data_IF_978914999861
#
_entry.id   IF_978914999861
#
_cell.length_a   1.000
_cell.length_b   1.000
_cell.length_c   1.000
_cell.angle_alpha   90.00
_cell.angle_beta   90.00
_cell.angle_gamma   90.00
#
_symmetry.space_group_name_H-M   'P 1'
#
loop_
_entity.id
_entity.type
_entity.pdbx_description
1 polymer ?
#
# COMPACT_ATOMS: atom_id res chain seq x y z
N UNK A 1 -45.55 26.86 0.24
CA UNK A 1 -44.48 27.70 0.69
C UNK A 1 -44.08 25.86 1.15
N UNK A 2 -43.47 25.07 0.64
CA UNK A 2 -42.18 24.06 0.28
C UNK A 2 -41.02 24.22 0.82
N UNK A 3 -40.65 23.19 1.94
CA UNK A 3 -38.87 23.46 2.19
C UNK A 3 -38.72 22.37 1.23
N UNK A 4 -37.62 22.95 0.56
CA UNK A 4 -36.66 21.90 -0.57
C UNK A 4 -35.43 21.01 0.23
N UNK A 5 -35.86 20.02 0.42
CA UNK A 5 -34.89 18.98 1.03
C UNK A 5 -33.34 18.91 0.30
N UNK A 6 -32.19 19.64 1.02
CA UNK A 6 -31.04 19.81 0.02
C UNK A 6 -30.46 18.50 -0.08
N UNK A 7 -29.72 18.41 -1.44
CA UNK A 7 -29.15 17.52 -1.72
C UNK A 7 -28.01 17.06 -1.34
N UNK A 8 -27.87 15.73 -0.16
CA UNK A 8 -26.67 15.68 0.32
C UNK A 8 -25.64 15.52 -0.58
N UNK A 9 -24.79 16.41 -0.13
CA UNK A 9 -23.28 16.01 -1.23
C UNK A 9 -22.63 14.74 -0.84
N UNK A 10 -22.19 14.64 -2.22
CA UNK A 10 -21.43 13.07 -2.26
C UNK A 10 -20.21 13.30 -1.37
N UNK A 11 -20.43 12.58 -0.34
CA UNK A 11 -18.87 12.12 0.78
C UNK A 11 -17.75 11.49 -0.61
N UNK A 12 -17.08 11.83 -1.21
CA UNK A 12 -16.25 11.02 -2.05
C UNK A 12 -15.23 10.50 -1.27
N UNK A 13 -14.70 9.55 -1.10
CA UNK A 13 -13.82 8.79 0.28
C UNK A 13 -12.40 8.50 -0.59
N UNK A 14 -11.47 8.44 0.33
CA UNK A 14 -10.00 8.55 -0.17
C UNK A 14 -10.02 7.33 -0.27
N UNK A 15 -9.38 6.60 -1.73
CA UNK A 15 -8.75 5.57 -2.20
C UNK A 15 -7.68 6.29 -2.78
N UNK A 16 -6.74 6.34 -2.14
CA UNK A 16 -4.95 6.60 -2.31
C UNK A 16 -4.32 5.45 -2.95
N UNK A 17 -5.14 4.49 -3.99
CA UNK A 17 -4.24 3.56 -3.99
C UNK A 17 -3.13 4.38 -5.28
N UNK A 18 -2.16 4.07 -4.58
CA UNK A 18 -0.64 3.91 -5.40
C UNK A 18 -0.87 2.67 -5.30
N UNK A 19 -0.59 1.84 -6.83
CA UNK A 19 -0.90 0.34 -7.08
C UNK A 19 0.33 -0.10 -6.81
N UNK A 20 1.51 -0.14 -5.82
CA UNK A 20 2.34 -0.83 -5.74
C UNK A 20 2.01 -2.08 -5.24
N UNK A 21 2.05 -2.98 -5.62
CA UNK A 21 1.56 -4.49 -5.97
C UNK A 21 2.49 -5.25 -4.74
N UNK A 22 1.36 -6.71 -4.96
CA UNK A 22 2.07 -7.83 -3.99
C UNK A 22 2.06 -7.36 -2.45
N UNK A 23 1.95 -8.35 -1.18
CA UNK A 23 1.48 -8.03 0.20
C UNK A 23 1.78 -8.76 1.50
N UNK A 24 1.99 -8.19 2.36
CA UNK A 24 2.97 -9.42 3.96
C UNK A 24 2.56 -8.60 5.24
N UNK A 25 3.39 -9.49 6.59
CA UNK A 25 3.43 -8.67 7.89
C UNK A 25 4.36 -9.69 9.17
N UNK A 26 4.92 -8.70 10.04
CA UNK A 26 5.59 -9.39 10.95
C UNK A 26 5.89 -8.09 12.46
N UNK A 27 5.58 -8.36 13.32
CA UNK A 27 5.38 -7.18 14.61
C UNK A 27 6.64 -7.09 15.26
N UNK A 28 7.01 -6.11 16.26
CA UNK A 28 6.11 -5.77 17.64
C UNK A 28 6.38 -4.06 17.93
N UNK A 29 5.48 -3.67 19.30
CA UNK A 29 5.76 -2.09 19.10
C UNK A 29 6.25 -1.73 20.35
N UNK A 30 6.53 -0.02 20.39
CA UNK A 30 6.23 0.82 21.03
C UNK A 30 6.47 2.31 20.60
N UNK A 31 6.36 3.27 21.44
CA UNK A 31 5.62 4.73 21.14
C UNK A 31 6.81 5.46 20.16
N UNK A 32 6.50 4.86 18.80
CA UNK A 32 7.53 6.19 17.87
C UNK A 32 7.04 7.52 17.47
N UNK A 33 5.71 7.59 17.74
CA UNK A 33 5.60 8.97 16.96
C UNK A 33 6.10 10.25 17.85
N UNK A 34 6.54 10.69 18.58
CA UNK A 34 6.80 11.19 19.46
C UNK A 34 8.53 11.60 18.76
N UNK A 35 8.88 10.77 18.15
CA UNK A 35 10.49 10.58 17.70
C UNK A 35 10.99 10.84 16.34
N UNK A 36 9.59 10.95 15.49
CA UNK A 36 10.31 10.70 14.60
C UNK A 36 9.75 12.20 13.85
N UNK A 37 9.99 12.93 14.58
CA UNK A 37 9.48 14.79 14.43
C UNK A 37 10.56 15.77 14.08
N UNK A 38 11.87 15.29 14.72
CA UNK A 38 12.96 16.06 15.03
C UNK A 38 14.37 15.63 14.61
N UNK A 39 14.29 14.99 13.32
CA UNK A 39 15.93 14.55 13.22
C UNK A 39 16.29 15.24 11.65
N UNK A 40 16.26 16.06 11.33
CA UNK A 40 16.71 17.21 9.75
C UNK A 40 17.99 16.09 9.45
N UNK A 41 18.11 15.73 8.29
CA UNK A 41 18.80 15.01 7.43
C UNK A 41 20.28 15.75 7.13
N UNK A 42 21.19 15.53 7.40
CA UNK A 42 22.37 16.03 7.41
C UNK A 42 22.71 16.93 6.17
N UNK A 43 22.65 17.56 5.51
CA UNK A 43 23.01 17.88 3.73
C UNK A 43 24.13 18.14 3.53
N UNK A 44 24.07 17.04 2.68
CA UNK A 44 25.35 16.14 2.08
C UNK A 44 25.83 15.07 1.95
N UNK A 45 24.66 14.03 2.81
CA UNK A 45 24.96 12.96 2.08
C UNK A 45 25.70 12.39 0.88
N UNK A 46 26.73 11.83 0.89
CA UNK A 46 27.80 11.60 -0.63
C UNK A 46 27.64 10.01 0.03
N UNK A 47 27.01 9.04 -1.54
CA UNK A 47 26.83 7.89 -1.38
C UNK A 47 28.36 6.97 -1.24
N UNK A 48 28.40 5.80 -0.44
CA UNK A 48 29.44 4.96 -1.05
C UNK A 48 29.34 4.55 -2.54
N UNK A 49 30.54 4.51 -3.18
CA UNK A 49 30.52 4.02 -4.71
C UNK A 49 28.90 4.63 -5.61
N UNK A 50 29.21 5.71 -5.12
CA UNK A 50 28.18 6.83 -5.61
C UNK A 50 26.89 6.46 -6.55
N UNK A 51 26.11 5.52 -5.99
CA UNK A 51 24.84 5.48 -6.47
C UNK A 51 23.97 6.72 -6.48
N UNK A 52 23.11 6.75 -7.72
CA UNK A 52 22.26 7.68 -7.46
C UNK A 52 20.38 7.18 -7.24
N UNK A 53 19.73 7.84 -6.58
CA UNK A 53 18.16 7.87 -6.25
C UNK A 53 17.69 7.00 -7.94
N UNK A 54 18.21 7.67 -8.96
CA UNK A 54 17.35 7.00 -10.62
C UNK A 54 17.93 5.54 -10.52
N UNK A 55 19.31 5.23 -9.72
CA UNK A 55 20.23 4.04 -10.37
C UNK A 55 18.92 2.82 -9.20
N UNK A 56 19.03 3.68 -8.17
CA UNK A 56 18.39 2.64 -7.09
C UNK A 56 16.80 2.26 -7.52
N UNK A 57 16.64 3.11 -7.62
CA UNK A 57 14.79 3.15 -8.41
C UNK A 57 15.00 1.69 -10.42
N UNK A 58 15.96 1.94 -10.63
CA UNK A 58 16.16 1.19 -11.58
C UNK A 58 16.15 -0.49 -11.85
N UNK A 59 17.46 -0.63 -10.35
CA UNK A 59 17.30 -1.79 -10.00
C UNK A 59 16.26 -2.65 -9.43
N UNK A 60 15.63 -1.40 -8.47
CA UNK A 60 14.45 -1.96 -7.51
C UNK A 60 12.96 -2.19 -8.94
N UNK A 61 12.82 -1.77 -10.11
CA UNK A 61 12.14 -2.27 -11.26
C UNK A 61 12.51 -2.99 -11.99
N UNK A 62 13.95 -3.67 -12.13
CA UNK A 62 14.31 -4.77 -12.81
C UNK A 62 14.05 -6.19 -12.13
N UNK A 63 14.30 -6.14 -10.61
CA UNK A 63 14.13 -6.37 -9.45
C UNK A 63 12.72 -6.96 -9.32
N UNK A 64 12.32 -6.02 -9.63
CA UNK A 64 10.37 -6.01 -9.59
C UNK A 64 9.87 -7.04 -10.52
N UNK A 65 10.10 -6.73 -11.99
CA UNK A 65 9.85 -7.47 -13.32
C UNK A 65 9.96 -9.05 -13.01
N UNK A 66 11.31 -9.25 -12.49
CA UNK A 66 11.77 -10.92 -12.51
C UNK A 66 11.11 -11.38 -11.04
N UNK A 67 10.94 -10.53 -10.19
CA UNK A 67 9.84 -11.40 -8.95
C UNK A 67 8.32 -11.35 -9.97
N UNK A 68 8.20 -10.29 -10.12
CA UNK A 68 6.41 -10.69 -10.83
C UNK A 68 6.52 -11.82 -11.74
N UNK A 69 7.60 -11.91 -12.58
CA UNK A 69 7.33 -13.01 -13.59
C UNK A 69 7.22 -14.66 -12.50
N UNK A 70 7.85 -14.43 -11.46
CA UNK A 70 7.61 -16.06 -10.55
C UNK A 70 6.39 -15.77 -9.82
N UNK A 71 5.93 -14.68 -9.31
CA UNK A 71 4.40 -14.62 -8.42
C UNK A 71 3.48 -15.08 -9.46
N UNK A 72 1.96 -16.31 -9.42
CA UNK A 72 1.65 -17.48 -10.77
C UNK A 72 0.84 -17.00 -9.79
N UNK A 73 0.51 -16.87 -8.29
CA UNK A 73 -0.53 -17.32 -7.60
C UNK A 73 -0.79 -16.42 -5.99
N UNK A 74 -1.08 -15.59 -5.39
CA UNK A 74 -1.04 -15.64 -4.21
C UNK A 74 -2.70 -15.51 -3.45
N UNK A 75 -3.26 -15.74 -2.43
CA UNK A 75 -4.36 -15.60 -1.44
C UNK A 75 -3.63 -14.75 -0.27
N UNK A 76 -4.77 -14.84 0.63
CA UNK A 76 -4.18 -13.04 1.63
C UNK A 76 -5.76 -12.84 2.53
N UNK A 77 -5.52 -12.50 3.75
CA UNK A 77 -6.58 -12.10 3.97
C UNK A 77 -6.48 -10.59 5.01
N UNK A 78 -6.78 -9.53 4.30
CA UNK A 78 -6.71 -8.02 4.89
C UNK A 78 -8.06 -7.48 5.93
N UNK A 79 -7.32 -6.81 6.49
CA UNK A 79 -8.43 -6.07 7.78
C UNK A 79 -8.12 -5.03 7.46
N UNK A 80 -9.41 -4.34 6.94
CA UNK A 80 -9.53 -2.79 7.20
C UNK A 80 -9.97 -1.99 8.18
N UNK A 81 -10.14 -1.20 8.83
CA UNK A 81 -10.41 -0.71 10.39
C UNK A 81 -10.17 0.75 10.08
N UNK A 82 -11.12 1.82 10.68
CA UNK A 82 -11.03 2.90 10.84
C UNK A 82 -11.35 3.15 12.42
N UNK A 83 -10.47 3.93 12.81
CA UNK A 83 -10.58 4.70 14.55
C UNK A 83 -11.11 6.50 14.14
N UNK A 84 -11.49 6.67 15.49
CA UNK A 84 -10.78 8.08 15.99
C UNK A 84 -9.66 8.25 16.54
N UNK A 85 -9.13 9.01 17.17
CA UNK A 85 -8.02 9.84 17.33
C UNK A 85 -7.94 9.54 18.77
N UNK A 86 -9.18 9.09 19.61
CA UNK A 86 -9.38 7.64 20.88
C UNK A 86 -8.81 6.83 20.92
N UNK A 87 -9.36 6.04 19.45
CA UNK A 87 -9.02 4.92 18.85
C UNK A 87 -10.55 3.87 18.93
N UNK A 88 -11.60 4.51 19.23
CA UNK A 88 -13.04 4.29 19.03
C UNK A 88 -13.35 3.55 17.73
N UNK A 89 -13.73 2.53 17.59
CA UNK A 89 -13.66 1.71 16.29
C UNK A 89 -15.01 2.61 15.93
N UNK A 90 -15.15 3.24 14.62
CA UNK A 90 -16.15 3.23 13.62
C UNK A 90 -16.64 2.66 12.41
N UNK A 91 -15.50 1.72 11.69
CA UNK A 91 -15.86 0.61 10.91
C UNK A 91 -15.07 -0.46 10.66
N UNK A 92 -14.92 -1.44 10.63
CA UNK A 92 -13.89 -2.68 10.34
C UNK A 92 -14.60 -3.58 9.11
N UNK A 93 -14.10 -3.93 8.30
CA UNK A 93 -14.34 -4.99 7.21
C UNK A 93 -12.99 -5.93 7.10
N UNK A 94 -12.93 -7.32 6.96
CA UNK A 94 -12.17 -8.76 6.62
C UNK A 94 -12.51 -8.86 5.11
N UNK A 95 -11.72 -9.01 4.19
CA UNK A 95 -11.68 -9.27 3.27
C UNK A 95 -10.72 -10.48 2.61
N UNK A 96 -10.86 -11.67 2.40
CA UNK A 96 -9.89 -12.20 1.77
C UNK A 96 -9.65 -11.82 -0.11
N UNK A 97 -8.45 -11.72 -0.41
CA UNK A 97 -7.70 -11.25 -1.84
C UNK A 97 -7.45 -12.64 -1.90
N UNK A 98 -7.88 -12.89 -3.50
CA UNK A 98 -6.93 -14.07 -4.09
C UNK A 98 -6.25 -13.63 -5.21
N UNK A 99 -5.08 -13.34 -5.78
CA UNK A 99 -4.49 -13.22 -7.04
C UNK A 99 -4.05 -14.53 -7.99
N UNK A 100 -4.15 -13.61 -9.34
CA UNK A 100 -3.79 -14.81 -10.28
C UNK A 100 -3.23 -13.77 -11.77
N UNK A 101 -1.87 -14.26 -12.03
CA UNK A 101 -0.83 -13.23 -12.72
C UNK A 101 -2.10 -13.59 -14.57
N UNK A 102 -1.66 -12.51 -14.43
CA UNK A 102 -0.23 -11.47 -14.73
C UNK A 102 -1.40 -9.96 -13.65
N UNK A 103 -2.51 -10.19 -13.71
CA UNK A 103 -3.00 -9.12 -13.31
C UNK A 103 -4.18 -9.17 -12.38
N UNK A 104 -5.37 -10.53 -12.64
CA UNK A 104 -6.29 -10.75 -11.68
C UNK A 104 -6.11 -10.93 -10.55
N UNK A 105 -7.37 -9.34 -9.70
CA UNK A 105 -7.56 -9.87 -8.45
C UNK A 105 -9.03 -10.57 -8.06
N UNK A 106 -8.89 -10.66 -7.13
CA UNK A 106 -10.47 -11.34 -6.42
C UNK A 106 -10.66 -10.81 -5.07
N UNK A 107 -11.20 -10.06 -4.51
CA UNK A 107 -11.91 -9.13 -3.57
C UNK A 107 -13.03 -9.94 -2.42
N UNK A 108 -13.41 -11.18 -1.82
CA UNK A 108 -14.03 -11.83 -1.26
C UNK A 108 -14.43 -11.08 0.21
N UNK A 109 -15.02 -10.18 0.45
CA UNK A 109 -15.52 -9.51 1.80
C UNK A 109 -16.38 -11.06 2.75
N UNK A 110 -15.23 -11.40 3.81
CA UNK A 110 -16.29 -12.60 4.87
C UNK A 110 -16.23 -11.68 6.26
N UNK A 111 -16.28 -10.76 6.52
CA UNK A 111 -16.84 -9.82 8.17
C UNK A 111 -17.20 -8.56 7.60
N UNK A 112 -17.57 -8.21 8.58
CA UNK A 112 -17.94 -6.49 8.82
C UNK A 112 -18.54 -6.09 9.69
N UNK A 113 -18.20 -4.74 10.57
CA UNK A 113 -18.68 -4.41 11.16
C UNK A 113 -18.75 -2.88 11.71
N UNK A 114 -19.44 -2.24 12.44
CA UNK A 114 -19.12 -0.97 12.47
C UNK A 114 -20.59 -0.26 11.34
N UNK A 115 -20.36 0.92 11.11
CA UNK A 115 -21.08 2.17 10.36
C UNK A 115 -21.12 1.72 8.65
N UNK A 116 -21.86 0.96 8.07
CA UNK A 116 -22.49 0.79 7.04
C UNK A 116 -22.02 2.14 6.11
N UNK A 117 -22.26 3.25 6.22
CA UNK A 117 -22.19 4.25 5.41
C UNK A 117 -20.28 4.40 5.31
N UNK A 118 -19.71 4.37 6.58
CA UNK A 118 -17.86 5.02 5.96
C UNK A 118 -17.62 3.12 5.27
N UNK A 119 -18.33 1.99 5.70
CA UNK A 119 -17.86 1.17 5.35
C UNK A 119 -18.10 0.90 3.58
N UNK A 120 -19.05 1.48 3.13
CA UNK A 120 -19.60 1.33 1.66
C UNK A 120 -18.72 2.57 1.17
N UNK A 121 -18.75 3.88 1.80
CA UNK A 121 -18.19 5.22 1.46
C UNK A 121 -16.53 4.61 0.73
N UNK A 122 -15.78 4.14 2.21
CA UNK A 122 -14.13 4.35 2.37
C UNK A 122 -13.93 2.85 2.00
N UNK A 123 -14.16 1.89 2.22
CA UNK A 123 -13.54 0.48 1.71
C UNK A 123 -14.19 -0.28 0.49
N UNK A 124 -15.55 0.11 0.19
CA UNK A 124 -16.05 -0.43 -1.21
C UNK A 124 -14.97 0.15 -2.23
N UNK A 125 -14.67 1.83 -2.27
CA UNK A 125 -14.02 2.27 -3.02
C UNK A 125 -12.51 2.11 -3.26
N UNK A 126 -11.65 1.88 -1.99
CA UNK A 126 -10.33 1.74 -2.00
C UNK A 126 -10.37 -0.23 -2.92
N UNK A 127 -11.15 -0.99 -2.30
CA UNK A 127 -11.17 -2.30 -3.34
C UNK A 127 -11.41 -2.10 -4.76
N UNK A 128 -12.46 -0.97 -5.49
CA UNK A 128 -12.96 -0.83 -6.58
C UNK A 128 -11.66 0.02 -7.37
N UNK A 129 -10.72 1.10 -6.17
CA UNK A 129 -9.72 1.98 -7.04
C UNK A 129 -8.20 0.48 -7.12
N UNK A 130 -8.39 -0.32 -6.25
CA UNK A 130 -7.37 -1.08 -6.40
C UNK A 130 -7.55 -1.97 -8.46
N UNK A 131 -8.58 -2.21 -8.26
CA UNK A 131 -8.66 -3.02 -9.48
C UNK A 131 -8.88 -2.06 -10.88
N UNK A 132 -9.33 -0.77 -10.66
CA UNK A 132 -8.66 0.44 -11.78
C UNK A 132 -7.57 0.62 -11.94
N UNK A 133 -6.61 0.39 -10.80
CA UNK A 133 -5.45 0.94 -10.60
C UNK A 133 -4.23 -0.19 -11.34
N UNK A 134 -4.79 -1.68 -11.58
CA UNK A 134 -4.30 -3.12 -11.77
C UNK A 134 -3.45 -2.96 -12.95
N UNK A 135 -4.40 -2.47 -13.77
CA UNK A 135 -4.32 -2.56 -15.23
C UNK A 135 -4.26 -0.90 -16.09
N UNK A 136 -3.19 -0.85 -17.07
CA UNK A 136 -3.58 -0.11 -18.15
C UNK A 136 -3.24 1.36 -17.79
N UNK A 137 -3.81 2.79 -18.38
CA UNK A 137 -3.34 3.98 -18.23
C UNK A 137 -2.87 4.44 -16.41
N UNK A 138 -3.96 4.11 -15.27
CA UNK A 138 -3.72 4.48 -13.99
C UNK A 138 -3.00 3.80 -13.45
N UNK A 139 -2.59 2.44 -13.79
CA UNK A 139 -1.25 1.97 -13.50
C UNK A 139 -0.17 2.53 -13.53
N UNK A 140 0.17 3.00 -15.04
CA UNK A 140 1.30 4.05 -15.60
C UNK A 140 1.14 5.17 -14.79
N UNK A 141 -0.17 5.87 -14.48
CA UNK A 141 -0.35 7.24 -14.03
C UNK A 141 0.39 7.12 -12.10
N UNK A 142 0.38 5.92 -11.51
CA UNK A 142 0.28 5.81 -10.35
C UNK A 142 1.83 4.97 -10.03
N UNK A 143 2.78 4.65 -11.02
CA UNK A 143 4.08 4.08 -11.07
C UNK A 143 5.21 4.44 -10.60
N UNK A 144 5.90 3.55 -9.55
CA UNK A 144 6.95 4.86 -9.10
C UNK A 144 8.53 4.66 -9.96
N UNK A 145 8.14 5.39 -10.94
CA UNK A 145 9.16 5.63 -12.15
C UNK A 145 9.82 7.04 -12.01
N UNK A 146 10.82 7.04 -12.66
CA UNK A 146 11.39 8.32 -12.73
C UNK A 146 10.79 9.32 -13.97
N UNK A 147 9.22 8.48 -14.83
CA UNK A 147 8.37 9.09 -15.41
C UNK A 147 7.58 9.90 -14.58
N UNK A 148 7.64 9.46 -13.50
CA UNK A 148 6.20 10.37 -12.49
C UNK A 148 7.28 10.64 -10.94
N UNK A 149 8.63 10.67 -11.19
CA UNK A 149 8.84 11.32 -9.60
C UNK A 149 10.60 11.80 -10.36
N UNK A 150 11.26 12.62 -9.37
CA UNK A 150 12.44 12.81 -9.28
C UNK A 150 12.69 12.28 -8.12
N UNK A 151 13.84 10.92 -7.69
CA UNK A 151 13.94 10.77 -6.60
C UNK A 151 15.90 11.29 -6.19
N UNK A 152 15.80 11.66 -4.92
CA UNK A 152 17.09 11.99 -4.31
C UNK A 152 17.27 11.02 -2.52
N UNK A 153 19.05 10.58 -3.16
CA UNK A 153 19.12 10.19 -2.32
C UNK A 153 20.04 10.19 -0.75
N UNK A 154 18.99 9.75 0.38
CA UNK A 154 19.03 10.95 1.60
C UNK A 154 19.88 10.15 2.49
N UNK A 155 19.92 8.88 2.19
CA UNK A 155 20.99 8.83 3.34
C UNK A 155 20.79 6.55 3.07
N UNK A 156 21.41 5.82 4.23
CA UNK A 156 20.78 4.44 4.74
C UNK A 156 20.29 4.74 6.11
N UNK A 157 18.93 3.67 6.09
CA UNK A 157 18.51 3.73 7.42
C UNK A 157 18.18 2.00 7.37
N UNK A 158 18.67 1.52 8.89
CA UNK A 158 17.93 0.33 9.15
C UNK A 158 16.62 0.11 9.50
N UNK A 159 15.47 -0.79 9.18
CA UNK A 159 14.07 -1.06 9.00
C UNK A 159 13.57 -2.24 9.69
N UNK A 160 14.00 -2.10 10.86
CA UNK A 160 13.85 -3.71 11.30
C UNK A 160 15.03 -4.38 11.03
N UNK A 161 15.04 -5.71 10.53
CA UNK A 161 16.08 -6.52 9.97
C UNK A 161 16.27 -6.12 8.85
N UNK A 162 16.46 -5.25 7.94
CA UNK A 162 16.44 -4.73 6.74
C UNK A 162 17.49 -3.59 6.40
N UNK A 163 18.24 -3.68 6.19
CA UNK A 163 19.54 -2.29 5.59
C UNK A 163 18.76 -1.48 4.21
N UNK A 164 18.51 -0.51 4.24
CA UNK A 164 17.87 0.33 3.79
C UNK A 164 18.32 1.38 3.04
N UNK A 165 18.79 1.80 1.61
CA UNK A 165 18.80 3.02 0.60
C UNK A 165 17.36 4.06 1.04
N UNK A 166 17.46 5.15 1.19
CA UNK A 166 16.67 6.26 2.06
C UNK A 166 16.28 7.16 0.38
N UNK A 167 15.41 7.12 -0.17
CA UNK A 167 14.90 7.89 -1.62
C UNK A 167 13.93 8.60 -0.84
N UNK A 168 14.14 10.33 -1.02
CA UNK A 168 13.10 11.16 -1.32
C UNK A 168 12.48 11.39 -3.10
N UNK A 169 11.41 11.01 -2.55
CA UNK A 169 10.62 10.74 -3.88
C UNK A 169 9.49 12.31 -4.26
N UNK A 170 9.83 12.89 -4.89
CA UNK A 170 9.40 14.17 -5.11
C UNK A 170 8.52 14.01 -6.78
N UNK A 171 7.11 13.98 -6.88
CA UNK A 171 6.59 14.13 -7.90
C UNK A 171 6.96 14.91 -8.88
N UNK A 172 6.56 14.22 -9.95
CA UNK A 172 6.78 15.68 -11.37
C UNK A 172 5.54 15.95 -11.20
N UNK A 173 4.02 15.78 -11.49
CA UNK A 173 2.86 16.34 -11.11
C UNK A 173 1.91 16.69 -10.24
N UNK A 174 1.37 17.20 -9.88
CA UNK A 174 -0.01 17.10 -8.91
C UNK A 174 -1.45 16.29 -9.15
N UNK A 175 -0.77 14.85 -9.04
CA UNK A 175 -2.07 14.16 -9.45
C UNK A 175 -2.53 13.43 -8.30
N UNK A 176 -3.99 12.91 -8.90
CA UNK A 176 -4.61 12.06 -7.25
C UNK A 176 -3.57 10.72 -7.37
N UNK A 177 -3.00 10.00 -7.98
CA UNK A 177 -2.47 9.10 -7.95
C UNK A 177 -0.53 8.78 -7.25
N UNK A 178 -0.36 10.41 -7.26
CA UNK A 178 1.28 10.13 -6.37
C UNK A 178 1.47 11.23 -5.09
N UNK A 179 2.30 10.33 -4.60
CA UNK A 179 2.58 11.41 -3.14
C UNK A 179 3.94 11.93 -3.61
N UNK A 180 4.28 12.55 -2.09
CA UNK A 180 5.60 13.74 -1.79
C UNK A 180 6.04 12.92 -0.60
N UNK A 181 7.23 12.21 -0.46
CA UNK A 181 7.27 11.79 0.86
C UNK A 181 8.94 10.57 0.66
N UNK A 182 9.02 9.66 1.59
CA UNK A 182 10.38 8.87 1.81
C UNK A 182 10.24 7.79 1.04
N UNK A 183 10.83 6.90 0.39
CA UNK A 183 10.82 5.84 0.28
C UNK A 183 12.24 4.72 0.76
N UNK A 184 12.20 3.72 1.43
CA UNK A 184 13.36 2.81 1.62
C UNK A 184 13.21 1.55 0.89
N UNK A 185 14.49 1.97 0.12
CA UNK A 185 14.66 -0.07 -0.68
C UNK A 185 15.45 -0.49 -0.07
N UNK A 186 15.46 -1.87 0.26
CA UNK A 186 16.62 -2.97 0.94
C UNK A 186 17.33 -3.20 -0.12
N UNK A 187 18.99 -2.76 0.34
CA UNK A 187 19.76 -2.50 -0.11
C UNK A 187 20.54 -3.98 -1.40
N UNK A 188 19.92 -5.34 -0.57
CA UNK A 188 20.21 -6.30 -1.08
C UNK A 188 18.86 -7.09 -1.72
N UNK A 189 18.12 -6.38 -1.82
CA UNK A 189 17.07 -7.69 -2.98
C UNK A 189 16.68 -6.12 -3.67
N UNK A 190 16.95 -5.03 -3.54
CA UNK A 190 16.15 -3.88 -4.33
C UNK A 190 14.93 -3.96 -4.15
N UNK A 191 14.11 -3.98 -3.20
CA UNK A 191 12.65 -3.74 -2.46
C UNK A 191 12.36 -2.84 -1.66
N UNK A 192 10.73 -2.48 -2.11
CA UNK A 192 10.45 -1.55 -1.18
C UNK A 192 10.12 -1.78 0.34
N UNK A 193 10.90 -1.41 1.19
CA UNK A 193 10.57 -2.09 3.12
C UNK A 193 9.59 -1.37 3.24
N UNK A 194 9.75 0.41 3.40
CA UNK A 194 8.88 1.46 3.12
C UNK A 194 8.59 2.47 3.27
N UNK A 195 7.17 3.29 2.65
CA UNK A 195 6.96 4.31 2.37
C UNK A 195 6.18 4.83 3.22
N UNK A 196 6.49 6.62 3.32
CA UNK A 196 6.10 7.32 4.20
C UNK A 196 6.16 9.13 3.79
N UNK A 197 5.22 9.08 3.25
CA UNK A 197 4.62 10.69 2.60
C UNK A 197 3.07 10.91 3.00
N UNK A 198 2.50 12.02 1.41
CA UNK A 198 1.24 12.59 1.72
C UNK A 198 0.74 12.85 0.05
N UNK A 199 -0.32 12.67 -0.03
CA UNK A 199 -0.60 12.83 -1.65
C UNK A 199 -0.16 14.75 -2.34
N UNK A 200 -0.13 13.99 -3.66
CA UNK A 200 0.92 15.15 -4.56
C UNK A 200 -0.68 16.14 -4.74
N UNK A 201 -1.50 15.77 -4.45
CA UNK A 201 -3.21 16.70 -4.90
C UNK A 201 -3.85 15.94 -3.77
N UNK A 202 -4.36 16.79 -3.19
CA UNK A 202 -6.08 16.67 -2.03
C UNK A 202 -6.67 15.33 -2.55
N UNK A 203 -7.25 14.57 -2.23
CA UNK A 203 -8.19 13.12 -2.57
C UNK A 203 -9.16 14.16 -2.33
N UNK A 204 -9.91 15.31 -1.64
CA UNK A 204 -11.32 15.98 -1.59
C UNK A 204 -11.28 17.20 -0.60
N UNK A 205 -11.97 18.10 -0.54
CA UNK A 205 -11.96 19.22 -0.58
C UNK A 205 -12.82 19.43 1.26
N UNK A 206 -12.93 18.11 1.82
CA UNK A 206 -13.22 17.48 3.12
C UNK A 206 -12.29 17.34 3.78
N UNK A 207 -10.70 17.42 3.12
CA UNK A 207 -9.92 16.57 3.90
C UNK A 207 -8.84 17.98 4.11
N UNK A 208 -7.92 18.64 4.96
CA UNK A 208 -7.08 19.35 5.03
C UNK A 208 -5.94 18.68 5.04
N UNK A 209 -5.33 17.34 5.70
CA UNK A 209 -4.50 16.66 5.93
C UNK A 209 -4.19 15.29 5.35
N UNK A 210 -3.99 14.33 4.82
CA UNK A 210 -3.69 13.22 5.23
C UNK A 210 -2.15 12.31 4.71
N UNK A 211 -1.74 11.92 5.38
CA UNK A 211 -0.42 11.30 5.68
C UNK A 211 -0.78 10.02 5.67
N UNK A 212 0.44 8.91 5.28
CA UNK A 212 0.25 7.44 5.11
C UNK A 212 1.91 6.83 5.39
N UNK A 213 1.91 5.74 5.82
CA UNK A 213 2.58 4.96 6.12
C UNK A 213 2.53 3.71 5.43
N UNK A 214 3.34 3.23 4.54
CA UNK A 214 3.27 1.61 3.76
C UNK A 214 4.83 1.17 4.46
N UNK A 215 4.07 -0.48 5.11
CA UNK A 215 5.38 -1.01 5.21
C UNK A 215 5.35 -2.17 4.57
N UNK A 216 6.89 -3.05 4.64
CA UNK A 216 6.41 -4.36 3.19
C UNK A 216 7.62 -4.89 4.05
N UNK A 217 7.73 -6.42 3.60
CA UNK A 217 8.32 -7.80 4.43
C UNK A 217 8.27 -8.71 2.98
N UNK A 218 9.40 -9.28 3.54
CA UNK A 218 9.82 -10.60 1.92
C UNK A 218 8.79 -11.81 2.86
N UNK A 219 8.01 -12.52 1.76
CA UNK A 219 7.39 -13.84 1.83
C UNK A 219 8.11 -14.93 0.70
N UNK A 220 8.65 -15.74 1.13
CA UNK A 220 8.95 -17.02 0.11
C UNK A 220 9.47 -16.60 -0.99
N UNK A 221 10.51 -15.40 -0.85
CA UNK A 221 11.07 -14.13 -1.68
C UNK A 221 10.47 -13.01 -2.51
N UNK A 222 9.26 -13.42 -2.15
CA UNK A 222 8.36 -12.07 -3.04
C UNK A 222 8.34 -10.50 -2.30
N UNK A 223 8.13 -9.48 -2.62
CA UNK A 223 8.04 -8.48 -1.37
C UNK A 223 6.99 -7.45 -1.66
N UNK A 224 6.08 -7.30 -0.42
CA UNK A 224 4.52 -7.04 -0.25
C UNK A 224 4.77 -6.35 0.71
N UNK A 225 3.29 -5.10 0.94
CA UNK A 225 3.25 -4.22 2.04
C UNK A 225 2.51 -5.05 3.29
N UNK A 226 3.15 -5.09 4.85
CA UNK A 226 2.70 -5.32 5.91
C UNK A 226 1.40 -4.15 6.25
N UNK A 227 1.57 -3.32 6.14
CA UNK A 227 0.19 -2.49 6.77
C UNK A 227 0.05 -0.76 5.98
N UNK A 228 -0.83 -0.71 5.42
CA UNK A 228 -0.92 1.01 5.13
C UNK A 228 -1.97 1.52 6.04
N UNK A 229 -1.04 2.47 6.79
CA UNK A 229 -2.06 3.41 8.20
C UNK A 229 -1.92 4.47 7.11
N UNK A 230 -3.10 5.12 7.20
CA UNK A 230 -3.21 6.83 6.79
C UNK A 230 -3.99 7.40 7.97
N UNK A 231 -3.61 8.75 8.64
CA UNK A 231 -3.57 9.35 9.22
C UNK A 231 -4.48 10.93 8.54
N UNK A 232 -5.72 10.88 8.50
CA UNK A 232 -6.60 11.92 7.75
C UNK A 232 -7.55 12.64 8.29
N UNK A 233 -7.05 13.97 8.47
CA UNK A 233 -7.28 15.38 9.57
C UNK A 233 -8.89 15.68 8.18
N UNK A 234 -10.33 15.38 8.94
CA UNK A 234 -11.91 15.66 8.87
C UNK A 234 -12.04 16.70 9.02
N UNK A 235 -12.64 17.95 8.02
CA UNK A 235 -12.59 19.13 8.82
C UNK A 235 -13.84 19.65 9.47
N UNK A 236 -14.77 18.38 10.19
CA UNK A 236 -16.08 18.51 10.74
C UNK A 236 -15.64 17.59 11.35
N UNK A 237 -15.20 16.41 11.31
CA UNK A 237 -15.13 15.06 12.25
C UNK A 237 -13.62 14.56 12.71
N UNK A 238 -12.73 15.80 12.82
CA UNK A 238 -11.62 15.44 13.67
C UNK A 238 -10.58 14.43 12.79
N UNK A 239 -9.80 14.27 13.36
CA UNK A 239 -8.23 13.07 12.89
C UNK A 239 -9.21 11.79 13.50
N UNK A 240 -8.81 11.27 12.23
CA UNK A 240 -9.58 9.49 11.64
C UNK A 240 -7.78 8.58 11.50
N UNK A 241 -8.10 7.71 12.12
CA UNK A 241 -6.64 6.56 11.87
C UNK A 241 -7.21 5.70 10.93
N UNK A 242 -6.83 5.16 9.50
CA UNK A 242 -7.58 4.21 8.76
C UNK A 242 -6.30 3.00 8.76
N UNK A 243 -6.84 1.51 8.95
CA UNK A 243 -5.26 0.68 8.67
C UNK A 243 -5.83 -0.23 7.56
N UNK A 244 -4.86 -0.67 6.67
CA UNK A 244 -5.13 -2.41 6.41
C UNK A 244 -3.75 -3.01 6.90
N UNK A 245 -4.53 -4.31 7.57
CA UNK A 245 -3.47 -5.20 8.24
C UNK A 245 -3.53 -6.14 7.28
N UNK A 246 -2.53 -6.81 6.67
CA UNK A 246 -2.61 -7.35 5.17
C UNK A 246 -1.71 -9.06 6.23
N UNK A 247 -2.72 -10.18 6.37
CA UNK A 247 -2.27 -11.34 6.83
C UNK A 247 -2.51 -12.60 6.23
N UNK A 248 -2.25 -13.95 6.52
CA UNK A 248 -2.61 -15.44 5.98
C UNK A 248 -2.40 -15.47 4.56
N UNK A 249 -0.77 -14.96 4.12
CA UNK A 249 -0.41 -15.56 2.88
C UNK A 249 -0.04 -16.78 2.57
N UNK A 250 -0.80 -17.04 1.18
CA UNK A 250 -0.12 -18.18 0.57
C UNK A 250 0.22 -18.14 -0.58
N UNK A 251 1.24 -18.44 -0.64
CA UNK A 251 1.81 -17.90 -2.22
C UNK A 251 2.36 -19.03 -3.10
N UNK A 252 2.31 -19.17 -4.58
CA UNK A 252 2.32 -19.75 -5.19
C UNK A 252 1.45 -21.55 -4.96
N UNK A 253 0.52 -21.61 -4.39
CA UNK A 253 0.38 -23.29 -3.70
C UNK A 253 0.13 -24.02 -4.76
N UNK A 254 1.02 -25.45 -4.45
CA UNK A 254 1.01 -26.69 -5.43
C UNK A 254 -0.53 -26.49 -5.74
N UNK A 255 -0.61 -26.67 -6.99
CA UNK A 255 -2.41 -27.73 -7.25
C UNK A 255 -2.49 -28.89 -6.36
N UNK A 256 -3.37 -28.94 -6.14
CA UNK A 256 -3.80 -30.36 -5.75
C UNK A 256 -3.15 -31.60 -6.55
N UNK A 257 -2.81 -32.63 -6.51
CA UNK A 257 -2.47 -33.34 -7.36
C UNK A 257 -3.62 -34.07 -7.54
N UNK A 258 -4.32 -33.89 -8.34
CA UNK A 258 -5.35 -34.83 -9.66
C UNK A 258 -5.05 -36.40 -8.91
N UNK A 259 -6.48 -36.48 -8.23
CA UNK A 259 -5.94 -37.72 -7.38
C UNK A 259 -6.08 -38.83 -8.56
N UNK A 260 -4.95 -39.63 -8.61
CA UNK A 260 -4.76 -40.74 -9.76
C UNK A 260 -5.68 -41.60 -9.35
N UNK A 261 -6.49 -41.67 -10.22
CA UNK A 261 -7.89 -42.83 -9.91
C UNK A 261 -6.99 -43.81 -11.27
N UNK A 262 -6.27 -44.66 -9.91
CA UNK A 262 -5.65 -45.81 -10.91
C UNK A 262 -6.98 -46.01 -11.26
N UNK A 263 -6.72 -46.99 -12.73
CA UNK A 263 -7.31 -47.46 -13.18
C UNK A 263 -6.93 -49.13 -13.17
N UNK A 264 -7.41 -49.62 -12.00
CA UNK A 264 -6.97 -51.41 -11.75
C UNK A 264 -7.15 -52.04 -13.07
N UNK A 265 -6.83 -52.81 -13.18
CA UNK A 265 -6.84 -53.72 -14.46
C UNK A 265 -7.21 -55.34 -14.03
N UNK A 266 -7.92 -55.20 -13.59
CA UNK A 266 -8.13 -56.65 -13.00
C UNK A 266 -9.47 -57.18 -13.90
N UNK A 267 -9.78 -57.56 -15.25
CA UNK A 267 -10.43 -58.80 -15.89
C UNK A 267 -9.79 -58.83 -17.63
#
# INVERSE_FOLDING_TARGET
MAIQVGRCGRLVAIALVLGATQGSLFAESQDFASRAAEEAAPAGYIAPMGLTGDDIIGKMLERNRLRNEQLQRYSAVRTYVIRNFEGKLAAQAVVRVDYEAPDKKTFNKTSEKGSAIVRHLVFDRLIQSEGETSAGREHHNSAITGANYTFALAGEEEVGPYHCFVLEATPKRKDKYLFEGKIWVDAQDFAVVKIVGRPAKKPSFWINHADFVRQYQRIDGFWLPYRDETSVEVKIYGRRIFTVDHQQYVINPASPLQADTGSDPDD
#
